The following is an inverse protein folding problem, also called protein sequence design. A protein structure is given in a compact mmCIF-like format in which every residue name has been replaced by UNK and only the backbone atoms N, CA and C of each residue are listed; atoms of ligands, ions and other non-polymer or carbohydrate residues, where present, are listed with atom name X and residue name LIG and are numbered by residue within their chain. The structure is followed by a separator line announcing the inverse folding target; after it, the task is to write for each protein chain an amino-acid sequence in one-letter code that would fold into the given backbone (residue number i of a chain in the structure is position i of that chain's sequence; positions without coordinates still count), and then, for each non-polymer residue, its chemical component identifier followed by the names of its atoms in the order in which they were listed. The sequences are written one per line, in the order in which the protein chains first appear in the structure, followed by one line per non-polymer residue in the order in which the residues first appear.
data_IF_841103551130
#
_entry.id   IF_841103551130
#
_cell.length_a   1.000
_cell.length_b   1.000
_cell.length_c   1.000
_cell.angle_alpha   90.00
_cell.angle_beta   90.00
_cell.angle_gamma   90.00
#
_symmetry.space_group_name_H-M   'P 1'
#
loop_
_entity.id
_entity.type
_entity.pdbx_description
1 polymer ?
#
# COMPACT_ATOMS: atom_id res chain seq x y z
N UNK A 1 -35.83 12.30 -10.10
CA UNK A 1 -34.67 11.61 -9.48
C UNK A 1 -34.55 10.37 -9.58
N UNK A 2 -35.78 9.66 -9.07
CA UNK A 2 -35.89 8.07 -8.73
C UNK A 2 -35.25 7.86 -10.31
N UNK A 3 -36.38 7.34 -11.21
CA UNK A 3 -35.98 7.07 -12.51
C UNK A 3 -34.10 7.21 -12.92
N UNK A 4 -33.53 8.34 -12.87
CA UNK A 4 -31.49 8.14 -13.01
C UNK A 4 -31.18 7.08 -12.01
N UNK A 5 -31.79 7.45 -11.23
CA UNK A 5 -31.34 6.23 -10.01
C UNK A 5 -31.48 4.83 -10.25
N UNK A 6 -32.49 4.23 -10.64
CA UNK A 6 -32.83 2.96 -11.21
C UNK A 6 -32.21 2.51 -12.41
N UNK A 7 -32.01 3.91 -13.40
CA UNK A 7 -31.20 3.62 -14.81
C UNK A 7 -29.68 3.37 -14.33
N UNK A 8 -29.60 3.83 -12.88
CA UNK A 8 -27.89 3.67 -12.68
C UNK A 8 -27.64 1.80 -12.62
N UNK A 9 -26.12 1.66 -12.83
CA UNK A 9 -25.66 0.57 -12.23
C UNK A 9 -25.60 0.16 -10.81
N UNK A 10 -26.03 0.95 -9.78
CA UNK A 10 -26.11 1.35 -8.72
C UNK A 10 -27.19 -0.01 -7.75
N UNK A 11 -25.99 -0.86 -7.13
CA UNK A 11 -26.67 -1.96 -6.24
C UNK A 11 -27.98 -1.00 -4.94
N UNK A 12 -29.41 -1.35 -5.90
CA UNK A 12 -30.60 -0.61 -4.73
C UNK A 12 -30.62 -1.16 -3.28
N UNK A 13 -30.49 -2.58 -3.50
CA UNK A 13 -30.47 -3.54 -2.01
C UNK A 13 -30.15 -4.93 -2.43
N UNK A 14 -29.70 -5.53 -1.66
CA UNK A 14 -28.92 -6.35 -1.45
C UNK A 14 -29.96 -7.59 -2.17
N UNK A 15 -29.19 -8.50 -3.23
CA UNK A 15 -30.08 -9.54 -3.99
C UNK A 15 -28.57 -11.05 -3.41
N UNK A 16 -29.69 -11.74 -3.11
CA UNK A 16 -28.47 -13.17 -3.07
C UNK A 16 -28.43 -13.83 -4.30
N UNK A 17 -27.22 -14.59 -4.07
CA UNK A 17 -27.01 -15.49 -5.48
C UNK A 17 -28.10 -16.42 -6.08
N UNK A 18 -28.29 -15.99 -7.03
CA UNK A 18 -29.43 -16.99 -8.20
C UNK A 18 -30.63 -16.22 -8.21
N UNK A 19 -30.95 -14.68 -7.21
CA UNK A 19 -32.40 -13.77 -7.53
C UNK A 19 -32.27 -13.51 -8.62
N UNK A 20 -33.47 -13.32 -9.34
CA UNK A 20 -33.94 -12.28 -10.47
C UNK A 20 -33.60 -10.86 -9.93
N UNK A 21 -32.83 -10.30 -11.05
CA UNK A 21 -32.84 -8.85 -11.13
C UNK A 21 -34.40 -8.02 -10.69
N UNK A 22 -34.21 -6.69 -9.59
CA UNK A 22 -35.03 -6.24 -9.49
C UNK A 22 -35.81 -5.52 -10.92
N UNK A 23 -37.17 -5.37 -10.75
CA UNK A 23 -37.90 -4.92 -12.32
C UNK A 23 -37.72 -3.20 -11.76
N UNK A 24 -37.60 -2.48 -13.04
CA UNK A 24 -37.54 -0.93 -12.64
C UNK A 24 -39.01 -0.17 -11.53
N UNK A 25 -40.06 -0.94 -11.38
CA UNK A 25 -41.26 -0.39 -10.63
C UNK A 25 -40.47 -1.01 -9.23
N UNK A 26 -39.96 -2.28 -9.30
CA UNK A 26 -40.00 -2.74 -7.55
C UNK A 26 -38.50 -1.49 -6.91
N UNK A 27 -37.71 -1.67 -8.03
CA UNK A 27 -36.25 -0.71 -7.11
C UNK A 27 -37.29 0.58 -6.92
N UNK A 28 -37.81 1.17 -7.98
CA UNK A 28 -38.83 2.50 -7.76
C UNK A 28 -39.07 2.68 -6.13
N UNK A 29 -40.28 1.50 -6.28
CA UNK A 29 -41.05 1.36 -5.06
C UNK A 29 -39.71 1.13 -3.60
N UNK A 30 -38.74 0.22 -3.77
CA UNK A 30 -37.51 0.09 -2.52
C UNK A 30 -37.11 1.64 -2.45
N UNK A 31 -36.49 2.58 -3.52
CA UNK A 31 -36.33 4.10 -3.46
C UNK A 31 -37.66 4.86 -2.57
N UNK A 32 -38.40 5.09 -2.64
CA UNK A 32 -39.55 5.69 -2.11
C UNK A 32 -39.80 5.43 -0.78
N UNK A 33 -39.63 4.05 -0.83
CA UNK A 33 -39.43 3.57 1.03
C UNK A 33 -39.06 4.01 1.68
N UNK A 34 -37.34 4.05 1.05
CA UNK A 34 -36.41 5.06 1.68
C UNK A 34 -36.20 5.59 1.82
N UNK A 35 -36.60 6.83 1.05
CA UNK A 35 -36.86 8.37 1.27
C UNK A 35 -37.94 8.78 2.05
N UNK A 36 -38.70 8.00 2.14
CA UNK A 36 -39.71 8.39 3.56
C UNK A 36 -39.23 7.80 5.00
N UNK A 37 -38.87 6.74 4.68
CA UNK A 37 -38.37 6.51 6.60
C UNK A 37 -37.11 6.86 6.41
N UNK A 38 -36.19 7.02 5.94
CA UNK A 38 -34.46 7.67 6.02
C UNK A 38 -34.02 8.23 5.11
N UNK A 39 -34.15 9.27 5.35
CA UNK A 39 -33.78 10.37 4.06
C UNK A 39 -32.06 10.35 4.28
N UNK A 40 -31.86 10.35 5.58
CA UNK A 40 -30.07 10.43 5.36
C UNK A 40 -29.32 9.30 4.68
N UNK A 41 -30.08 8.17 5.32
CA UNK A 41 -29.21 6.81 4.84
C UNK A 41 -29.81 7.03 3.11
N UNK A 42 -30.69 7.28 2.27
CA UNK A 42 -30.80 7.72 1.10
C UNK A 42 -29.89 8.39 0.67
N UNK A 43 -29.83 9.99 0.99
CA UNK A 43 -28.51 10.87 0.82
C UNK A 43 -27.01 10.13 0.45
N UNK A 44 -26.77 9.02 1.60
CA UNK A 44 -25.55 8.65 1.75
C UNK A 44 -25.11 7.83 0.47
N UNK A 45 -25.96 6.90 0.69
CA UNK A 45 -25.96 5.88 -0.87
C UNK A 45 -26.09 6.46 -2.33
N UNK A 46 -27.23 6.97 -2.29
CA UNK A 46 -27.67 7.99 -3.68
C UNK A 46 -27.56 9.34 -3.98
N UNK A 47 -26.51 10.01 -3.32
CA UNK A 47 -26.67 11.52 -2.96
C UNK A 47 -25.26 11.70 -3.92
N UNK A 48 -24.66 10.94 -4.47
CA UNK A 48 -23.56 11.34 -5.63
C UNK A 48 -24.21 11.13 -6.62
N UNK A 49 -25.53 10.62 -7.35
CA UNK A 49 -26.21 10.61 -8.48
C UNK A 49 -26.72 11.89 -8.51
N UNK A 50 -27.03 12.54 -7.57
CA UNK A 50 -27.92 13.84 -7.57
C UNK A 50 -27.13 14.69 -7.57
N UNK A 51 -27.64 16.02 -8.11
CA UNK A 51 -27.48 17.45 -8.65
C UNK A 51 -27.42 17.77 -7.70
N UNK A 52 -26.75 18.95 -7.64
CA UNK A 52 -26.70 20.17 -6.62
C UNK A 52 -27.93 20.79 -6.46
N UNK A 53 -28.54 20.80 -7.55
CA UNK A 53 -29.64 21.37 -7.25
C UNK A 53 -30.94 20.53 -6.82
N UNK A 54 -31.16 19.40 -6.99
CA UNK A 54 -32.13 18.13 -6.64
C UNK A 54 -31.78 18.12 -5.25
N UNK A 55 -30.87 18.16 -4.67
CA UNK A 55 -29.92 17.92 -3.25
C UNK A 55 -30.74 19.32 -2.67
N UNK A 56 -30.50 20.06 -3.01
CA UNK A 56 -31.20 21.83 -2.28
C UNK A 56 -32.70 22.00 -2.67
N UNK A 57 -32.97 21.53 -3.24
CA UNK A 57 -34.85 21.09 -3.76
C UNK A 57 -35.37 20.47 -2.63
N UNK A 58 -34.97 19.15 -2.46
CA UNK A 58 -35.43 18.16 -2.31
C UNK A 58 -35.41 17.86 -0.64
N UNK A 59 -33.96 18.33 -0.13
CA UNK A 59 -33.51 17.92 1.27
C UNK A 59 -32.92 19.57 1.82
N UNK A 60 -33.30 19.82 2.93
CA UNK A 60 -33.05 20.53 4.10
C UNK A 60 -31.08 20.96 3.97
N UNK A 61 -31.15 22.11 3.38
CA UNK A 61 -29.81 22.53 3.48
C UNK A 61 -28.81 22.38 4.71
N UNK A 62 -29.42 22.58 5.24
CA UNK A 62 -28.74 22.86 6.89
C UNK A 62 -28.75 21.70 7.73
N UNK A 63 -29.29 20.25 7.21
CA UNK A 63 -29.08 19.07 7.74
C UNK A 63 -27.30 18.41 7.67
N UNK A 64 -27.11 17.93 8.96
CA UNK A 64 -25.85 17.38 8.82
C UNK A 64 -25.78 16.41 7.64
N UNK A 65 -26.33 15.69 6.94
CA UNK A 65 -26.01 14.78 6.27
C UNK A 65 -25.70 15.59 4.48
N UNK A 66 -26.44 16.44 4.98
CA UNK A 66 -25.93 17.25 3.43
C UNK A 66 -24.75 17.75 3.41
N UNK A 67 -24.14 18.85 4.36
CA UNK A 67 -22.90 18.98 4.77
C UNK A 67 -21.80 17.76 4.62
N UNK A 68 -22.10 16.66 4.96
CA UNK A 68 -21.19 15.51 4.55
C UNK A 68 -21.12 15.17 3.08
N UNK A 69 -22.21 15.49 2.60
CA UNK A 69 -22.45 14.79 0.70
C UNK A 69 -21.10 16.10 0.51
N UNK A 70 -21.76 17.37 0.28
CA UNK A 70 -20.95 18.28 -0.02
C UNK A 70 -19.56 18.64 0.16
N UNK A 71 -19.22 17.98 1.18
CA UNK A 71 -17.88 17.73 1.49
C UNK A 71 -17.31 16.66 0.93
N UNK A 72 -18.27 15.47 1.32
CA UNK A 72 -17.26 14.17 0.95
C UNK A 72 -17.32 14.06 -0.88
N UNK A 73 -18.22 14.43 -1.70
CA UNK A 73 -18.14 14.04 -3.09
C UNK A 73 -16.55 15.36 -3.66
N UNK A 74 -16.11 16.30 -2.64
CA UNK A 74 -15.30 17.01 -2.86
C UNK A 74 -13.61 16.11 -2.52
N UNK A 75 -13.86 15.40 -1.48
CA UNK A 75 -13.12 14.57 -0.70
C UNK A 75 -12.75 12.99 -1.49
N UNK A 76 -13.61 12.47 -2.54
CA UNK A 76 -14.15 11.28 -3.06
C UNK A 76 -12.67 11.95 -4.29
N UNK A 77 -12.14 12.88 -4.87
CA UNK A 77 -10.91 13.42 -4.97
C UNK A 77 -9.52 13.41 -4.38
N UNK A 78 -9.49 12.50 -3.20
CA UNK A 78 -8.11 12.12 -2.44
C UNK A 78 -8.44 11.18 -3.28
N UNK A 79 -7.19 11.20 -4.16
CA UNK A 79 -6.27 10.97 -4.59
C UNK A 79 -5.53 9.73 -3.61
N UNK A 80 -5.16 8.42 -4.31
CA UNK A 80 -4.26 7.44 -3.39
C UNK A 80 -3.71 7.95 -1.95
N UNK A 81 -4.46 7.95 -0.65
CA UNK A 81 -4.01 8.57 0.41
C UNK A 81 -2.49 8.14 0.62
N UNK A 82 -2.17 6.85 0.23
CA UNK A 82 -1.05 6.25 0.80
C UNK A 82 0.11 7.17 0.50
N UNK A 83 -0.11 7.19 -1.40
CA UNK A 83 0.83 8.26 -1.72
C UNK A 83 0.98 9.49 -1.81
N UNK A 84 -0.07 10.10 -1.29
CA UNK A 84 0.14 11.40 -0.98
C UNK A 84 0.78 11.33 0.56
N UNK A 85 0.74 10.63 1.80
CA UNK A 85 1.62 10.78 2.92
C UNK A 85 2.58 9.86 2.90
N UNK A 86 3.14 9.34 1.86
CA UNK A 86 4.54 9.01 0.93
C UNK A 86 5.20 9.94 0.92
N UNK A 87 4.45 11.10 -0.61
CA UNK A 87 4.94 12.31 -0.66
C UNK A 87 5.46 12.97 0.51
N UNK A 88 4.60 13.16 1.36
CA UNK A 88 4.81 14.22 2.93
C UNK A 88 5.94 13.61 3.45
N UNK A 89 6.27 12.70 3.59
CA UNK A 89 7.64 11.30 4.00
C UNK A 89 8.47 11.56 3.42
N UNK A 90 8.80 11.42 1.91
CA UNK A 90 9.84 12.32 1.05
C UNK A 90 10.14 13.80 1.64
N UNK A 91 8.84 14.61 1.16
CA UNK A 91 9.43 16.23 1.34
C UNK A 91 9.86 16.11 2.76
N UNK A 92 9.51 16.18 4.01
CA UNK A 92 10.15 16.29 5.27
C UNK A 92 11.42 15.52 5.27
N UNK A 93 11.92 14.96 4.55
CA UNK A 93 13.00 13.64 4.34
C UNK A 93 13.93 13.37 5.33
N UNK A 94 13.36 13.00 6.51
CA UNK A 94 13.73 12.55 8.03
C UNK A 94 13.43 11.24 7.79
N UNK A 95 11.96 10.66 7.14
CA UNK A 95 11.87 8.79 7.12
C UNK A 95 12.93 8.34 5.94
N UNK A 96 13.15 8.88 5.21
CA UNK A 96 13.93 7.94 3.82
C UNK A 96 15.87 8.38 4.39
N UNK A 97 15.73 8.75 5.50
CA UNK A 97 17.57 9.27 5.84
C UNK A 97 18.03 7.94 5.56
N UNK A 98 19.25 7.37 5.83
CA UNK A 98 19.82 5.89 6.26
C UNK A 98 20.06 6.09 7.33
N UNK A 99 20.23 7.06 8.28
CA UNK A 99 20.08 6.62 9.77
C UNK A 99 18.46 5.56 10.05
N UNK A 100 17.83 6.88 9.76
CA UNK A 100 16.43 6.09 10.11
C UNK A 100 15.88 4.95 9.14
N UNK A 101 16.06 4.72 8.15
CA UNK A 101 16.35 3.54 7.08
C UNK A 101 16.75 2.43 7.89
N UNK A 102 18.32 2.44 8.33
CA UNK A 102 19.42 1.82 9.32
C UNK A 102 18.45 1.28 10.78
N UNK A 103 18.14 1.90 11.06
CA UNK A 103 17.33 1.95 12.58
C UNK A 103 16.52 1.18 12.07
N UNK A 104 15.48 1.25 11.21
CA UNK A 104 14.00 0.67 11.58
C UNK A 104 14.34 -1.01 10.32
N UNK A 105 15.21 -1.13 10.00
CA UNK A 105 15.58 -2.56 9.33
C UNK A 105 17.23 -2.46 8.87
N UNK A 106 17.59 -3.33 10.12
CA UNK A 106 19.02 -3.61 10.06
C UNK A 106 19.64 -4.17 8.91
N UNK A 107 19.16 -5.39 8.40
CA UNK A 107 19.47 -6.46 7.34
C UNK A 107 19.28 -6.02 6.00
N UNK A 108 17.60 -5.49 5.78
CA UNK A 108 17.72 -5.17 4.68
C UNK A 108 18.51 -3.64 4.51
N UNK A 109 18.92 -2.64 5.29
CA UNK A 109 19.75 -2.10 4.64
C UNK A 109 20.91 -2.09 4.20
N UNK A 110 21.50 -3.09 5.63
CA UNK A 110 23.07 -3.74 4.94
C UNK A 110 23.26 -4.59 3.21
N UNK A 111 21.88 -5.13 3.19
CA UNK A 111 22.04 -6.30 1.99
C UNK A 111 21.79 -5.05 0.63
N UNK A 112 21.19 -3.77 0.96
CA UNK A 112 20.62 -3.06 -0.53
C UNK A 112 21.29 -1.89 -0.69
N UNK A 113 21.64 -1.53 0.69
CA UNK A 113 22.55 0.32 0.92
C UNK A 113 24.20 -0.18 1.54
N UNK A 114 24.26 -0.88 2.66
CA UNK A 114 25.25 -1.27 3.33
C UNK A 114 26.60 -1.41 2.49
N UNK A 115 26.60 -2.21 1.39
CA UNK A 115 27.21 -3.29 0.43
C UNK A 115 27.90 -2.07 -0.41
N UNK A 116 27.43 -1.03 -0.38
CA UNK A 116 27.81 0.18 -1.37
C UNK A 116 28.56 1.35 -0.60
N UNK A 117 28.54 1.46 0.63
CA UNK A 117 29.16 2.26 1.25
C UNK A 117 30.67 1.54 1.79
N UNK A 118 31.28 2.53 1.14
CA UNK A 118 33.11 2.26 1.28
C UNK A 118 33.24 2.51 3.02
N UNK A 119 33.18 0.86 4.14
CA UNK A 119 33.44 0.87 4.98
C UNK A 119 35.19 1.49 5.24
N UNK A 120 36.11 1.78 4.84
CA UNK A 120 36.82 2.70 4.66
C UNK A 120 36.66 3.94 5.52
N UNK A 121 35.27 4.89 5.19
CA UNK A 121 34.86 6.21 4.98
C UNK A 121 34.72 6.44 6.33
N UNK A 122 33.77 5.34 6.91
CA UNK A 122 32.96 5.80 7.93
C UNK A 122 33.71 5.67 9.06
N UNK A 123 33.54 7.04 10.07
CA UNK A 123 34.34 6.97 11.25
C UNK A 123 34.20 6.33 11.70
N UNK A 124 34.74 4.85 12.75
CA UNK A 124 33.73 4.43 13.94
C UNK A 124 33.30 5.01 14.64
N UNK A 125 33.49 6.43 15.05
CA UNK A 125 33.29 7.66 15.86
C UNK A 125 33.80 9.04 15.84
N UNK A 126 33.20 9.09 14.52
CA UNK A 126 32.73 10.70 13.87
C UNK A 126 32.13 11.72 15.13
N UNK A 127 30.89 10.96 15.79
CA UNK A 127 30.15 11.78 16.46
C UNK A 127 30.88 12.68 17.58
N UNK A 128 31.25 11.28 18.26
CA UNK A 128 31.54 11.80 19.89
C UNK A 128 32.78 11.62 19.94
N UNK A 129 34.03 11.69 19.22
CA UNK A 129 35.08 11.87 19.72
C UNK A 129 35.78 12.81 19.95
N UNK A 130 34.38 14.10 20.15
CA UNK A 130 34.50 15.56 21.05
C UNK A 130 33.64 15.72 22.54
N UNK A 131 32.93 14.57 22.27
CA UNK A 131 31.84 14.85 23.55
C UNK A 131 32.01 14.41 24.25
N UNK A 132 31.09 14.49 25.70
CA UNK A 132 30.56 13.55 27.06
C UNK A 132 30.80 12.16 27.00
N UNK A 133 31.77 12.26 27.88
CA UNK A 133 32.00 10.45 27.78
C UNK A 133 30.53 9.21 28.12
N UNK A 134 29.30 9.78 28.41
CA UNK A 134 28.22 9.47 28.13
C UNK A 134 27.50 9.09 26.83
N UNK A 135 27.86 10.32 25.99
CA UNK A 135 27.65 9.86 24.68
C UNK A 135 28.03 9.17 24.11
N UNK A 136 29.38 9.01 24.12
CA UNK A 136 30.36 7.94 23.75
C UNK A 136 29.58 6.19 24.16
N UNK A 137 29.39 6.05 25.34
CA UNK A 137 28.55 4.70 25.78
C UNK A 137 27.26 4.45 25.38
N UNK A 138 26.31 5.66 25.40
CA UNK A 138 25.01 5.62 24.63
C UNK A 138 25.37 4.81 23.13
N UNK A 139 26.32 5.62 22.11
CA UNK A 139 26.68 5.31 20.98
C UNK A 139 27.11 3.90 21.03
N UNK A 140 27.94 3.30 21.80
CA UNK A 140 28.56 1.75 22.28
C UNK A 140 27.00 1.15 21.84
N UNK A 141 26.44 1.38 23.32
CA UNK A 141 25.52 0.63 23.41
C UNK A 141 24.39 0.23 22.01
N UNK A 142 24.17 1.31 21.58
CA UNK A 142 23.27 1.58 20.22
C UNK A 142 23.85 0.79 18.79
N UNK A 143 25.18 0.79 18.84
CA UNK A 143 25.64 -0.03 18.12
C UNK A 143 25.70 -1.14 18.54
N UNK A 144 26.15 -1.79 19.50
CA UNK A 144 25.37 -3.28 20.05
C UNK A 144 24.12 -3.95 20.15
N UNK A 145 23.05 -3.46 20.52
CA UNK A 145 21.84 -3.76 19.96
C UNK A 145 21.73 -3.68 18.18
N UNK A 146 22.37 -2.90 17.75
CA UNK A 146 22.34 -2.61 16.23
C UNK A 146 22.62 -4.15 16.16
N UNK A 147 24.17 -4.47 16.36
CA UNK A 147 24.77 -5.87 16.05
C UNK A 147 23.92 -6.90 16.40
N UNK A 148 23.37 -6.72 17.60
CA UNK A 148 22.44 -8.35 18.12
C UNK A 148 21.24 -8.37 16.89
N UNK A 149 20.38 -6.98 16.74
CA UNK A 149 19.44 -7.36 16.04
C UNK A 149 19.32 -7.45 14.39
N UNK A 150 20.66 -7.35 13.91
CA UNK A 150 21.26 -7.61 12.42
C UNK A 150 21.16 -9.32 12.27
N UNK A 151 22.05 -9.78 13.36
CA UNK A 151 22.57 -11.01 13.90
C UNK A 151 21.28 -11.81 13.85
N UNK A 152 20.20 -11.46 14.50
CA UNK A 152 18.68 -12.08 14.93
C UNK A 152 18.09 -11.99 13.71
N UNK A 153 17.72 -10.66 13.00
CA UNK A 153 16.94 -10.78 11.59
C UNK A 153 17.82 -11.57 10.22
N UNK A 154 18.55 -11.95 10.58
CA UNK A 154 19.77 -12.60 9.23
C UNK A 154 19.38 -14.04 9.79
N UNK A 155 19.30 -14.39 11.14
CA UNK A 155 19.15 -16.08 11.04
C UNK A 155 17.85 -15.94 10.91
N UNK A 156 16.99 -15.71 11.15
CA UNK A 156 15.52 -15.46 10.88
C UNK A 156 15.28 -15.36 9.08
N UNK A 157 15.88 -14.89 8.33
CA UNK A 157 15.63 -15.05 6.90
C UNK A 157 16.48 -16.06 6.56
N UNK A 158 17.22 -17.00 7.40
CA UNK A 158 17.77 -18.42 7.22
C UNK A 158 16.78 -18.78 7.45
N UNK A 159 16.22 -19.18 8.26
CA UNK A 159 15.14 -20.43 8.83
C UNK A 159 14.20 -20.47 7.63
N UNK A 160 13.72 -19.27 7.24
CA UNK A 160 12.48 -19.04 6.34
C UNK A 160 13.17 -19.60 5.01
N UNK A 161 13.99 -19.83 4.37
CA UNK A 161 14.67 -19.85 3.60
C UNK A 161 15.01 -21.47 3.43
N UNK A 162 15.49 -21.87 4.98
CA UNK A 162 15.24 -23.49 5.34
C UNK A 162 14.19 -23.95 5.49
N UNK A 163 13.12 -23.57 6.06
CA UNK A 163 11.77 -23.97 5.67
C UNK A 163 11.16 -23.72 4.38
N UNK A 164 11.04 -22.94 3.75
CA UNK A 164 10.55 -23.45 2.24
C UNK A 164 11.67 -24.27 1.50
N UNK A 165 12.69 -24.37 1.93
CA UNK A 165 13.35 -25.67 1.17
C UNK A 165 12.83 -27.21 1.48
N UNK A 166 12.17 -27.24 2.71
CA UNK A 166 11.83 -28.57 3.41
C UNK A 166 10.49 -28.67 3.10
N UNK A 167 9.65 -27.70 2.81
CA UNK A 167 8.00 -27.47 2.58
C UNK A 167 8.04 -27.97 0.98
N UNK A 168 8.78 -28.09 0.11
CA UNK A 168 9.23 -28.10 -1.29
C UNK A 168 9.52 -29.77 -1.49
N UNK A 169 10.83 -30.17 -0.50
CA UNK A 169 10.89 -31.34 -0.72
C UNK A 169 10.15 -32.71 -0.19
N UNK A 170 8.70 -32.73 0.56
CA UNK A 170 7.85 -33.61 1.17
C UNK A 170 6.59 -33.23 -0.07
N UNK A 171 6.57 -32.78 -1.48
CA UNK A 171 5.87 -33.44 -2.34
C UNK A 171 6.77 -34.16 -3.78
N UNK A 172 7.51 -35.14 -3.74
CA UNK A 172 8.35 -35.72 -4.41
C UNK A 172 8.62 -36.99 -4.25
N UNK A 173 6.79 -37.78 -3.99
CA UNK A 173 7.43 -39.17 -4.15
C UNK A 173 6.02 -39.91 -5.28
N UNK A 174 7.07 -40.17 -6.30
CA UNK A 174 6.46 -40.74 -7.82
C UNK A 174 5.77 -40.19 -9.23
N UNK A 175 7.03 -39.85 -9.72
CA UNK A 175 6.73 -40.75 -10.80
C UNK A 175 7.23 -40.14 -12.02
N UNK A 176 8.17 -41.51 -12.84
CA UNK A 176 9.51 -41.35 -14.01
C UNK A 176 8.94 -40.32 -15.51
N UNK A 177 10.09 -39.72 -16.17
CA UNK A 177 9.97 -39.14 -16.84
C UNK A 177 9.68 -37.91 -17.14
N UNK A 178 11.02 -37.65 -17.91
CA UNK A 178 11.04 -36.30 -19.59
C UNK A 178 10.97 -35.14 -19.01
N UNK A 179 12.64 -34.63 -19.50
CA UNK A 179 12.60 -33.53 -19.89
C UNK A 179 11.67 -32.15 -20.07
N UNK A 180 11.95 -31.26 -18.85
CA UNK A 180 11.24 -30.41 -18.80
C UNK A 180 12.15 -29.10 -18.32
N UNK A 181 13.12 -28.44 -19.01
CA UNK A 181 14.17 -27.11 -19.03
C UNK A 181 13.37 -26.02 -18.42
N UNK A 182 13.46 -25.98 -16.96
CA UNK A 182 12.68 -24.47 -16.58
C UNK A 182 13.37 -23.33 -17.47
N UNK A 183 12.29 -22.64 -17.76
CA UNK A 183 12.40 -21.72 -18.37
C UNK A 183 12.85 -20.46 -17.65
N UNK A 184 14.47 -20.50 -17.10
CA UNK A 184 15.06 -19.02 -16.43
C UNK A 184 15.52 -18.70 -17.73
N UNK A 185 14.48 -17.56 -18.12
CA UNK A 185 15.68 -16.55 -19.07
C UNK A 185 16.61 -16.17 -18.50
N UNK A 186 17.88 -16.73 -19.02
CA UNK A 186 19.34 -16.96 -18.65
C UNK A 186 20.13 -15.53 -19.67
N UNK A 187 19.82 -14.34 -18.89
CA UNK A 187 20.09 -13.10 -20.82
C UNK A 187 21.02 -13.06 -20.45
N UNK A 188 21.41 -12.96 -21.57
CA UNK A 188 23.62 -12.97 -21.69
C UNK A 188 23.96 -11.52 -21.66
N UNK A 189 24.97 -11.67 -20.68
CA UNK A 189 25.56 -10.13 -19.84
C UNK A 189 25.54 -8.90 -20.97
N UNK A 190 25.29 -9.66 -22.36
CA UNK A 190 25.33 -8.49 -23.50
C UNK A 190 24.01 -7.90 -23.49
N UNK A 191 22.84 -8.64 -23.30
CA UNK A 191 21.68 -8.50 -23.43
C UNK A 191 21.36 -7.64 -21.65
N UNK A 192 21.62 -8.06 -20.75
CA UNK A 192 21.48 -6.75 -19.68
C UNK A 192 22.66 -5.64 -19.52
N UNK A 193 23.69 -5.69 -20.79
CA UNK A 193 24.02 -4.30 -20.89
C UNK A 193 23.08 -3.35 -21.61
N UNK A 194 22.48 -3.93 -22.44
CA UNK A 194 21.35 -3.16 -23.51
C UNK A 194 20.77 -2.46 -22.93
N UNK A 195 20.01 -3.57 -21.78
CA UNK A 195 18.59 -3.01 -21.30
C UNK A 195 19.02 -2.24 -19.89
N UNK A 196 20.19 -2.17 -19.40
CA UNK A 196 21.09 -0.94 -18.87
C UNK A 196 21.04 0.18 -19.55
N UNK A 197 21.63 0.42 -20.74
CA UNK A 197 21.44 1.39 -21.43
C UNK A 197 20.04 1.98 -22.01
N UNK A 198 19.01 0.79 -22.30
CA UNK A 198 17.71 1.73 -22.92
C UNK A 198 16.93 2.14 -21.71
N UNK A 199 17.21 1.48 -20.55
CA UNK A 199 16.52 2.32 -19.29
C UNK A 199 17.10 3.95 -19.29
N UNK A 200 18.70 4.31 -19.13
CA UNK A 200 19.34 5.02 -18.87
C UNK A 200 18.71 5.96 -19.82
N UNK A 201 18.50 5.54 -21.26
CA UNK A 201 18.01 7.00 -22.17
C UNK A 201 16.70 7.26 -21.68
N UNK A 202 15.62 5.95 -21.12
CA UNK A 202 14.36 6.68 -20.97
C UNK A 202 14.50 7.73 -20.03
N UNK A 203 15.50 8.33 -18.94
CA UNK A 203 15.41 8.81 -18.30
C UNK A 203 15.98 10.07 -18.27
N UNK A 204 16.61 10.87 -19.98
CA UNK A 204 16.41 12.02 -20.70
C UNK A 204 15.46 12.37 -20.87
#
# INVERSE_FOLDING_TARGET
MFDRICSSNVVIASQQRNEPEFTHEQKHEILNQLYNTNPANFIHRFGSLLTENELREYFDPNADYMHQILTSNRNKIRTNRRYTYMQQLIARGSYFSDEAMKERSPLLYEQKIGKYNDKETTPLVARTANGPLADFYMEHLESMNYQERLEKEFEKEEQLRHDEHIESDDDEESDDNDDEEENAKNYTNTERDLYRQEFLAIQK
#
